data_IF_945661558091
#
_entry.id   IF_945661558091
#
_cell.length_a   1.000
_cell.length_b   1.000
_cell.length_c   1.000
_cell.angle_alpha   90.00
_cell.angle_beta   90.00
_cell.angle_gamma   90.00
#
_symmetry.space_group_name_H-M   'P 1'
#
loop_
_entity.id
_entity.type
_entity.pdbx_description
1 polymer ?
#
# COMPACT_ATOMS: atom_id res chain seq x y z
N UNK A 1 -17.01 5.79 48.71
CA UNK A 1 -16.53 5.50 46.66
C UNK A 1 -16.72 4.08 46.90
N UNK A 2 -17.71 3.35 45.67
CA UNK A 2 -18.21 2.11 45.87
C UNK A 2 -17.18 1.61 45.07
N UNK A 3 -16.52 -0.07 45.26
CA UNK A 3 -15.88 -1.22 44.54
C UNK A 3 -16.68 -0.43 43.02
N UNK A 4 -17.46 -0.77 42.80
CA UNK A 4 -17.99 -0.98 41.16
C UNK A 4 -17.38 0.72 40.65
N UNK A 5 -17.61 1.60 41.15
CA UNK A 5 -16.99 3.15 40.73
C UNK A 5 -15.91 2.98 40.26
N UNK A 6 -14.98 2.70 41.73
CA UNK A 6 -13.47 2.49 41.35
C UNK A 6 -13.27 1.17 40.27
N UNK A 7 -13.98 0.47 40.04
CA UNK A 7 -13.66 -0.78 38.47
C UNK A 7 -14.31 0.12 37.49
N UNK A 8 -15.16 0.70 37.40
CA UNK A 8 -15.39 1.24 36.29
C UNK A 8 -14.41 2.70 35.77
N UNK A 9 -14.04 3.37 36.62
CA UNK A 9 -12.75 4.62 36.63
C UNK A 9 -11.69 3.79 36.09
N UNK A 10 -11.19 2.83 36.64
CA UNK A 10 -9.63 1.82 36.10
C UNK A 10 -10.10 1.40 34.99
N UNK A 11 -11.23 0.56 34.45
CA UNK A 11 -11.53 -0.06 33.25
C UNK A 11 -11.65 1.14 31.91
N UNK A 12 -12.08 2.07 32.48
CA UNK A 12 -11.83 3.43 31.66
C UNK A 12 -10.70 4.19 31.13
N UNK A 13 -9.51 4.30 32.01
CA UNK A 13 -8.89 4.81 32.09
C UNK A 13 -7.54 3.79 31.13
N UNK A 14 -7.45 2.12 31.66
CA UNK A 14 -7.25 1.20 30.53
C UNK A 14 -7.61 1.21 29.20
N UNK A 15 -8.54 1.39 29.08
CA UNK A 15 -9.06 1.77 27.41
C UNK A 15 -8.56 2.67 27.16
N UNK A 16 -8.68 4.00 27.65
CA UNK A 16 -7.99 5.42 26.91
C UNK A 16 -6.98 5.52 26.94
N UNK A 17 -5.75 5.05 28.00
CA UNK A 17 -4.46 4.83 27.92
C UNK A 17 -4.15 3.80 26.54
N UNK A 18 -4.69 2.78 26.27
CA UNK A 18 -4.24 2.45 25.43
C UNK A 18 -4.69 2.18 24.12
N UNK A 19 -5.89 3.51 24.11
CA UNK A 19 -5.84 4.56 22.81
C UNK A 19 -4.85 5.25 22.19
N UNK A 20 -4.42 5.56 23.25
CA UNK A 20 -3.73 6.99 23.20
C UNK A 20 -2.50 6.13 23.32
N UNK A 21 -1.63 5.33 23.54
CA UNK A 21 -0.57 4.55 23.10
C UNK A 21 -0.76 3.70 21.52
N UNK A 22 -1.80 3.85 21.22
CA UNK A 22 -1.78 3.18 19.62
C UNK A 22 -2.23 4.41 18.66
N UNK A 23 -2.64 5.60 19.25
CA UNK A 23 -2.53 6.58 18.23
C UNK A 23 -1.17 7.31 18.36
N UNK A 24 -0.45 7.54 19.46
CA UNK A 24 0.66 7.65 19.22
C UNK A 24 1.89 6.87 18.69
N UNK A 25 1.96 5.52 18.75
CA UNK A 25 2.67 4.28 18.02
C UNK A 25 2.30 4.78 16.88
N UNK A 26 0.94 4.94 16.06
CA UNK A 26 0.83 4.79 14.72
C UNK A 26 1.42 6.03 14.11
N UNK A 27 1.34 7.31 15.16
CA UNK A 27 1.67 9.05 14.46
C UNK A 27 3.42 8.39 14.35
N UNK A 28 3.95 7.72 15.18
CA UNK A 28 5.28 7.71 15.32
C UNK A 28 5.51 6.99 13.98
N UNK A 29 4.94 5.69 13.86
CA UNK A 29 5.33 4.66 12.60
C UNK A 29 5.08 5.65 11.16
N UNK A 30 3.91 6.15 10.72
CA UNK A 30 3.97 7.67 9.65
C UNK A 30 5.14 8.33 9.78
N UNK A 31 5.21 8.99 10.49
CA UNK A 31 6.29 10.27 10.85
C UNK A 31 7.87 9.42 10.07
N UNK A 32 8.27 8.42 11.09
CA UNK A 32 9.38 7.31 10.73
C UNK A 32 9.06 7.44 9.36
N UNK A 33 8.10 6.43 9.15
CA UNK A 33 7.75 5.78 7.17
C UNK A 33 7.87 7.31 6.55
N UNK A 34 7.67 8.49 6.49
CA UNK A 34 7.62 9.44 5.98
C UNK A 34 9.27 10.03 5.58
N UNK A 35 9.50 10.25 6.70
CA UNK A 35 10.95 10.38 7.06
C UNK A 35 11.91 9.98 6.16
N UNK A 36 11.75 8.43 6.44
CA UNK A 36 12.59 7.84 5.56
C UNK A 36 12.32 7.35 4.13
N UNK A 37 11.26 7.68 3.65
CA UNK A 37 10.45 7.22 2.65
C UNK A 37 10.01 7.63 1.63
N UNK A 38 9.62 9.37 1.81
CA UNK A 38 8.98 10.06 1.22
C UNK A 38 9.61 10.00 -0.23
N UNK A 39 11.15 10.08 -0.14
CA UNK A 39 11.23 9.89 -1.60
C UNK A 39 10.80 8.90 -2.65
N UNK A 40 10.16 7.72 -2.08
CA UNK A 40 9.29 6.46 -2.80
C UNK A 40 7.77 7.72 -3.40
N UNK A 41 7.24 8.72 -3.02
CA UNK A 41 5.97 9.96 -3.23
C UNK A 41 6.93 10.18 -4.96
N UNK A 42 7.62 10.81 -4.94
CA UNK A 42 8.13 11.74 -6.19
C UNK A 42 9.63 10.97 -6.85
N UNK A 43 9.68 11.97 -7.49
CA UNK A 43 11.62 11.47 -8.66
C UNK A 43 11.37 10.60 -9.19
N UNK A 44 12.29 10.10 -10.34
CA UNK A 44 12.20 9.14 -10.83
C UNK A 44 12.31 7.90 -10.21
N UNK A 45 11.72 6.71 -10.85
CA UNK A 45 11.39 5.35 -10.08
C UNK A 45 13.54 4.83 -10.65
N UNK A 46 13.59 4.49 -9.33
CA UNK A 46 14.74 3.82 -8.89
C UNK A 46 14.66 2.10 -9.58
N UNK A 47 16.02 1.75 -9.89
CA UNK A 47 15.86 0.56 -10.66
C UNK A 47 15.51 0.38 -11.26
N UNK A 48 15.77 -0.75 -11.84
CA UNK A 48 14.93 -1.75 -13.37
C UNK A 48 13.71 -2.19 -13.02
N UNK A 49 13.13 -2.69 -11.68
CA UNK A 49 12.40 -3.40 -11.36
C UNK A 49 10.45 -2.63 -11.15
N UNK A 50 10.52 -1.26 -10.36
CA UNK A 50 9.74 -0.03 -10.07
C UNK A 50 8.66 -0.04 -11.47
N UNK A 51 10.06 0.50 -12.40
CA UNK A 51 9.10 0.82 -13.78
C UNK A 51 8.97 -0.32 -14.39
N UNK A 52 9.51 -1.66 -14.06
CA UNK A 52 8.76 -2.84 -14.88
C UNK A 52 7.89 -3.18 -14.47
N UNK A 53 7.20 -2.96 -12.81
CA UNK A 53 5.77 -3.32 -12.07
C UNK A 53 5.00 -2.53 -12.53
N UNK A 54 5.25 -1.13 -12.58
CA UNK A 54 4.51 0.10 -13.75
C UNK A 54 3.57 -0.10 -14.86
N UNK A 55 4.78 -0.59 -15.35
CA UNK A 55 4.47 -1.33 -16.86
C UNK A 55 3.48 -2.09 -17.36
N UNK A 56 3.45 -3.26 -16.28
CA UNK A 56 2.97 -4.15 -16.04
C UNK A 56 1.11 -3.52 -15.85
N UNK A 57 0.88 -3.15 -15.20
CA UNK A 57 -0.26 -2.25 -14.39
C UNK A 57 -0.73 -1.28 -15.71
N UNK A 58 0.16 -0.43 -16.35
CA UNK A 58 -0.20 -0.11 -17.31
C UNK A 58 -0.67 -0.70 -18.58
N UNK A 59 0.07 -2.02 -18.77
CA UNK A 59 -0.27 -2.76 -19.86
C UNK A 59 -2.14 -3.56 -19.62
N UNK A 60 -2.13 -3.96 -18.09
CA UNK A 60 -3.31 -4.15 -17.59
C UNK A 60 -4.05 -3.16 -17.95
N UNK A 61 -3.94 -2.18 -17.01
CA UNK A 61 -5.02 -1.28 -17.72
C UNK A 61 -5.52 -0.99 -18.94
N UNK A 62 -4.97 -1.30 -19.57
CA UNK A 62 -5.96 -0.93 -21.32
C UNK A 62 -6.52 -2.20 -21.38
N UNK A 63 -6.49 -3.51 -21.16
CA UNK A 63 -7.23 -4.60 -21.26
C UNK A 63 -7.89 -4.99 -20.33
N UNK A 64 -7.81 -4.29 -19.12
CA UNK A 64 -9.05 -4.81 -18.17
C UNK A 64 -10.55 -4.32 -18.40
N UNK A 65 -11.76 -5.31 -18.05
CA UNK A 65 -11.36 -6.29 -17.33
C UNK A 65 -10.76 -7.76 -18.32
N UNK A 66 -10.73 -7.75 -19.84
CA UNK A 66 -10.44 -8.59 -20.78
C UNK A 66 -9.02 -8.65 -20.83
N UNK A 67 -8.53 -9.37 -19.72
CA UNK A 67 -6.85 -9.26 -19.54
C UNK A 67 -6.13 -10.39 -20.33
N UNK A 68 -5.35 -10.55 -21.22
CA UNK A 68 -4.80 -11.30 -22.34
C UNK A 68 -3.75 -12.28 -21.36
N UNK A 69 -4.07 -13.63 -21.80
CA UNK A 69 -3.55 -14.56 -20.84
C UNK A 69 -1.48 -14.24 -21.15
N UNK A 70 -1.28 -13.53 -22.43
CA UNK A 70 0.02 -13.50 -23.16
C UNK A 70 0.62 -12.20 -23.06
N UNK A 71 1.70 -11.99 -22.33
CA UNK A 71 2.12 -10.90 -22.20
C UNK A 71 3.33 -10.36 -23.22
N UNK A 72 3.24 -9.63 -24.42
CA UNK A 72 4.36 -9.90 -25.50
C UNK A 72 5.57 -8.87 -25.15
N UNK A 73 5.29 -8.14 -24.31
CA UNK A 73 6.54 -7.02 -24.05
C UNK A 73 7.86 -7.63 -23.19
N UNK A 74 7.28 -8.96 -22.64
CA UNK A 74 8.63 -9.63 -22.06
C UNK A 74 9.39 -10.49 -22.94
N UNK A 75 10.39 -10.31 -23.43
CA UNK A 75 11.42 -11.50 -23.79
C UNK A 75 11.16 -12.35 -25.34
N UNK A 76 9.76 -11.94 -25.52
CA UNK A 76 9.61 -12.64 -27.11
C UNK A 76 8.25 -13.32 -26.57
N UNK A 77 7.80 -12.99 -25.37
CA UNK A 77 5.97 -12.96 -24.57
C UNK A 77 6.21 -14.21 -23.66
N UNK A 78 5.85 -13.69 -22.41
CA UNK A 78 5.69 -14.85 -21.64
C UNK A 78 4.53 -14.80 -20.89
N UNK A 79 3.97 -15.84 -19.89
CA UNK A 79 2.56 -16.19 -19.80
C UNK A 79 2.42 -15.19 -18.26
N UNK A 80 1.69 -14.28 -18.13
CA UNK A 80 1.44 -13.38 -16.99
C UNK A 80 1.11 -14.19 -15.97
N UNK A 81 0.45 -15.13 -15.65
CA UNK A 81 0.16 -16.37 -14.80
C UNK A 81 1.68 -16.80 -14.12
N UNK A 82 2.63 -16.87 -15.08
CA UNK A 82 3.64 -18.21 -14.79
C UNK A 82 4.98 -17.24 -14.41
N UNK A 83 5.18 -15.85 -14.87
CA UNK A 83 6.12 -14.75 -14.45
C UNK A 83 6.23 -13.95 -13.30
N UNK A 84 4.84 -13.66 -12.74
CA UNK A 84 4.84 -12.78 -11.09
C UNK A 84 3.44 -12.77 -10.67
N UNK A 85 2.91 -12.39 -9.33
CA UNK A 85 1.79 -12.13 -9.08
C UNK A 85 1.10 -11.28 -9.73
N UNK A 86 0.13 -11.05 -10.23
CA UNK A 86 -0.88 -10.14 -10.70
C UNK A 86 -1.67 -9.39 -9.94
N UNK A 87 -2.30 -10.19 -8.69
CA UNK A 87 -2.63 -9.56 -7.93
C UNK A 87 -2.40 -7.98 -7.45
N UNK A 88 -1.19 -7.54 -6.99
CA UNK A 88 -0.61 -6.24 -6.79
C UNK A 88 -0.65 -5.04 -7.71
N UNK A 89 -0.87 -6.03 -9.31
CA UNK A 89 -0.96 -4.89 -10.70
C UNK A 89 -2.29 -4.47 -10.58
N UNK A 90 -3.23 -5.60 -10.28
CA UNK A 90 -4.85 -5.41 -10.64
C UNK A 90 -5.05 -4.29 -9.54
N UNK A 91 -4.48 -4.47 -8.32
CA UNK A 91 -4.72 -3.25 -6.72
C UNK A 91 -4.66 -2.10 -7.69
N UNK A 92 -3.27 -1.61 -8.25
CA UNK A 92 -3.16 -0.91 -8.88
C UNK A 92 -3.79 -0.47 -10.00
N UNK A 93 -4.55 -0.80 -10.94
CA UNK A 93 -5.57 -0.68 -11.75
C UNK A 93 -6.60 -0.32 -11.47
N UNK A 94 -7.28 -1.23 -10.44
CA UNK A 94 -8.37 -1.01 -9.79
C UNK A 94 -8.27 0.81 -8.88
N UNK A 95 -7.61 0.95 -8.19
CA UNK A 95 -7.26 2.11 -7.43
C UNK A 95 -6.77 3.38 -8.54
N UNK A 96 -6.50 3.18 -10.05
CA UNK A 96 -5.97 3.94 -10.54
C UNK A 96 -7.61 4.63 -10.85
N UNK A 97 -8.42 4.00 -11.77
CA UNK A 97 -10.11 3.56 -12.14
C UNK A 97 -10.73 4.36 -11.03
N UNK A 98 -10.29 4.56 -9.56
CA UNK A 98 -11.14 5.00 -8.79
C UNK A 98 -11.03 6.28 -8.05
N UNK A 99 -9.68 6.09 -7.71
CA UNK A 99 -8.96 7.83 -7.72
C UNK A 99 -9.05 8.74 -8.38
N UNK A 100 -8.98 8.19 -9.68
CA UNK A 100 -8.45 9.39 -10.98
C UNK A 100 -6.77 9.66 -10.75
N UNK A 101 -6.14 8.91 -10.00
CA UNK A 101 -4.91 9.40 -9.68
C UNK A 101 -4.34 8.36 -11.00
N UNK A 102 -2.66 9.11 -11.25
CA UNK A 102 -2.05 8.27 -12.88
C UNK A 102 -1.79 6.76 -12.11
N UNK A 103 -1.56 5.93 -12.52
CA UNK A 103 -1.19 4.30 -12.70
C UNK A 103 0.15 4.76 -11.49
N UNK A 104 1.55 5.67 -12.15
CA UNK A 104 2.55 6.10 -11.37
C UNK A 104 1.89 6.47 -10.17
N UNK A 105 1.45 7.23 -9.78
CA UNK A 105 0.91 8.10 -8.56
C UNK A 105 0.68 7.02 -7.53
N UNK A 106 -0.07 6.13 -8.25
CA UNK A 106 -1.22 4.81 -7.11
C UNK A 106 0.23 3.68 -6.37
N UNK A 107 0.99 3.61 -7.75
CA UNK A 107 2.04 2.82 -7.19
C UNK A 107 2.69 2.86 -6.44
N UNK A 108 3.37 4.47 -6.46
CA UNK A 108 3.95 5.15 -5.89
C UNK A 108 3.71 5.20 -4.24
N UNK A 109 1.98 5.49 -4.31
CA UNK A 109 1.75 5.55 -2.76
C UNK A 109 1.19 4.49 -2.26
N UNK A 110 0.68 3.18 -2.77
CA UNK A 110 0.91 1.92 -2.94
C UNK A 110 2.13 1.04 -1.60
N UNK A 111 3.23 1.53 -3.13
CA UNK A 111 4.78 0.89 -2.14
C UNK A 111 5.12 2.08 -1.15
N UNK A 112 4.90 3.23 -0.95
CA UNK A 112 4.84 4.32 0.43
C UNK A 112 4.44 3.58 2.19
N UNK A 113 3.06 3.30 1.32
CA UNK A 113 1.92 2.51 2.38
C UNK A 113 1.94 1.16 3.01
N UNK A 114 3.01 0.90 1.72
CA UNK A 114 3.29 -0.62 2.16
C UNK A 114 4.16 -0.66 3.48
N UNK A 115 5.10 0.22 3.44
CA UNK A 115 5.58 0.57 5.10
C UNK A 115 5.13 0.71 6.32
N UNK A 116 4.29 1.63 6.42
CA UNK A 116 3.49 1.96 7.47
C UNK A 116 2.10 1.08 7.86
N UNK A 117 1.79 0.58 6.97
CA UNK A 117 0.99 -0.79 7.20
C UNK A 117 1.79 -1.79 7.56
N UNK A 118 2.51 -2.24 7.16
CA UNK A 118 2.91 -3.27 7.41
C UNK A 118 3.54 -3.27 9.67
N UNK A 119 4.28 -2.05 9.72
CA UNK A 119 5.29 -1.93 10.38
C UNK A 119 3.64 -1.84 11.86
N UNK A 120 2.29 -1.50 11.49
CA UNK A 120 0.76 -1.11 12.36
C UNK A 120 0.58 -2.89 13.24
N UNK A 121 1.32 -4.07 11.40
CA UNK A 121 0.52 -5.10 12.20
C UNK A 121 -0.45 -5.63 11.40
#
# INVERSE_FOLDING_TARGET
MSERTLARRLKAFATLSSKIHLAVTAALILALAYLLGHVMLDGPLKGSDSPLHVGYAAWLDQYFPDVPHWYPLQGGGVSLLHGYPILPHLLLVVLHRLSGLSILQVFRLVSFLGFPLTALG
#
